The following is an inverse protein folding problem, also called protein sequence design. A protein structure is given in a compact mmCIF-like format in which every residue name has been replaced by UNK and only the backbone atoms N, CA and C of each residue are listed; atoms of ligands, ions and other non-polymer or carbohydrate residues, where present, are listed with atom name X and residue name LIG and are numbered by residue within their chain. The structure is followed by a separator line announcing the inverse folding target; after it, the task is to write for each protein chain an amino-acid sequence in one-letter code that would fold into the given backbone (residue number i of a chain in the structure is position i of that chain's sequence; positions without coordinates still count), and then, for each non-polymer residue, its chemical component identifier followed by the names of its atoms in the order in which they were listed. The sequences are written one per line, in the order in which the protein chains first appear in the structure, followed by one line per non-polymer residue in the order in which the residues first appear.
data_IF_802688213210
#
_entry.id   IF_802688213210
#
_cell.length_a   1.000
_cell.length_b   1.000
_cell.length_c   1.000
_cell.angle_alpha   90.00
_cell.angle_beta   90.00
_cell.angle_gamma   90.00
#
_symmetry.space_group_name_H-M   'P 1'
#
loop_
_entity.id
_entity.type
_entity.pdbx_description
1 polymer ?
#
# COMPACT_ATOMS: atom_id res chain seq x y z
N UNK A 1 47.00 -16.52 11.11
CA UNK A 1 46.31 -17.15 10.17
C UNK A 1 44.91 -17.76 11.02
N UNK A 2 44.35 -18.06 12.80
CA UNK A 2 43.61 -18.09 13.36
C UNK A 2 42.26 -16.82 13.54
N UNK A 3 43.61 -15.50 13.85
CA UNK A 3 42.95 -13.59 13.78
C UNK A 3 42.18 -13.31 12.39
N UNK A 4 43.03 -13.48 11.57
CA UNK A 4 42.60 -13.25 9.90
C UNK A 4 41.35 -13.68 9.73
N UNK A 5 40.55 -15.01 9.94
CA UNK A 5 39.69 -15.64 9.70
C UNK A 5 38.77 -15.24 10.58
N UNK A 6 38.86 -14.72 12.02
CA UNK A 6 37.70 -13.83 12.64
C UNK A 6 37.19 -12.16 11.91
N UNK A 7 38.13 -11.99 11.54
CA UNK A 7 38.22 -10.31 10.68
C UNK A 7 37.62 -10.47 10.17
N UNK A 8 37.79 -11.66 8.46
CA UNK A 8 37.28 -11.97 7.39
C UNK A 8 35.30 -12.37 7.71
N UNK A 9 35.22 -13.41 9.19
CA UNK A 9 34.05 -13.30 9.54
C UNK A 9 32.86 -11.96 9.68
N UNK A 10 33.69 -11.48 10.76
CA UNK A 10 32.77 -9.77 11.41
C UNK A 10 32.62 -8.80 9.64
N UNK A 11 33.34 -9.16 8.61
CA UNK A 11 33.74 -8.05 7.87
C UNK A 11 32.54 -8.66 7.26
N UNK A 12 31.89 -10.26 6.73
CA UNK A 12 31.21 -10.59 5.98
C UNK A 12 29.42 -10.80 6.39
N UNK A 13 29.31 -10.25 7.96
CA UNK A 13 28.54 -10.00 8.83
C UNK A 13 27.93 -8.66 8.49
N UNK A 14 28.77 -8.04 8.23
CA UNK A 14 28.13 -6.20 7.89
C UNK A 14 27.97 -6.01 6.51
N UNK A 15 28.12 -6.91 5.46
CA UNK A 15 27.44 -6.88 4.01
C UNK A 15 25.84 -7.24 3.71
N UNK A 16 25.33 -7.77 4.95
CA UNK A 16 24.06 -8.51 4.83
C UNK A 16 23.54 -7.73 4.85
N UNK A 17 22.38 -6.95 3.66
CA UNK A 17 21.61 -5.83 3.79
C UNK A 17 20.26 -6.00 4.49
N UNK A 18 19.74 -5.51 5.89
CA UNK A 18 18.46 -5.81 6.38
C UNK A 18 17.80 -5.53 5.62
N UNK A 19 16.63 -6.39 5.57
CA UNK A 19 14.90 -6.30 4.76
C UNK A 19 15.09 -4.78 5.31
N UNK A 20 14.52 -3.87 4.54
CA UNK A 20 14.24 -2.66 4.84
C UNK A 20 12.64 -2.88 4.08
N UNK A 21 11.70 -3.24 5.19
CA UNK A 21 10.01 -3.42 4.56
C UNK A 21 9.58 -2.02 4.59
N UNK A 22 9.53 -1.25 3.50
CA UNK A 22 9.05 0.23 3.44
C UNK A 22 7.33 -0.71 3.29
N UNK A 23 6.44 0.41 3.61
CA UNK A 23 5.03 0.43 3.28
C UNK A 23 5.28 1.08 1.88
N UNK A 24 4.67 0.85 0.83
CA UNK A 24 4.42 1.00 -0.47
C UNK A 24 3.34 2.56 -0.51
N UNK A 25 4.12 3.56 -0.87
CA UNK A 25 3.17 4.47 -0.95
C UNK A 25 3.26 5.38 -2.28
N UNK A 26 2.50 6.26 -2.63
CA UNK A 26 2.24 7.02 -3.97
C UNK A 26 1.01 8.53 -3.61
N UNK A 27 1.63 8.90 -4.57
CA UNK A 27 0.94 10.82 -4.49
C UNK A 27 -0.23 10.40 -5.53
N UNK A 28 -1.49 10.53 -5.29
CA UNK A 28 -2.73 10.34 -6.14
C UNK A 28 -3.18 12.27 -6.10
N UNK A 29 -3.46 12.46 -7.52
CA UNK A 29 -3.87 13.83 -7.68
C UNK A 29 -5.68 13.40 -7.15
N UNK A 30 -6.01 14.35 -6.10
CA UNK A 30 -7.37 14.65 -5.70
C UNK A 30 -7.94 15.50 -6.38
N UNK A 31 -8.65 15.49 -7.49
CA UNK A 31 -9.62 16.81 -8.05
C UNK A 31 -10.59 17.03 -7.72
N UNK A 32 -11.26 16.85 -6.63
CA UNK A 32 -12.37 17.26 -6.02
C UNK A 32 -11.90 18.07 -4.60
N UNK A 33 -10.93 18.14 -4.45
CA UNK A 33 -10.39 18.65 -3.01
C UNK A 33 -9.71 19.77 -2.86
N UNK A 34 -10.85 20.92 -2.35
CA UNK A 34 -10.41 22.44 -2.91
C UNK A 34 -9.04 22.82 -1.94
N UNK A 35 -8.56 22.20 -0.99
CA UNK A 35 -7.51 22.37 -0.33
C UNK A 35 -5.59 21.79 -0.58
N UNK A 36 -6.16 20.57 -1.56
CA UNK A 36 -4.66 20.44 -1.88
C UNK A 36 -5.16 19.27 -3.04
N UNK A 37 -4.19 19.61 -4.44
CA UNK A 37 -4.34 18.67 -5.52
C UNK A 37 -3.57 17.43 -5.26
N UNK A 38 -2.86 17.38 -4.42
CA UNK A 38 -2.17 15.89 -4.13
C UNK A 38 -2.15 15.70 -2.87
N UNK A 39 -2.65 14.17 -2.75
CA UNK A 39 -2.10 13.50 -1.60
C UNK A 39 -1.97 12.08 -1.56
N UNK A 40 -0.86 12.30 -0.23
CA UNK A 40 -0.26 10.93 0.05
C UNK A 40 -0.54 10.12 0.74
N UNK A 41 -0.63 8.81 -0.23
CA UNK A 41 -0.84 7.54 0.65
C UNK A 41 -0.12 6.23 0.37
N UNK A 42 -0.09 5.52 1.76
CA UNK A 42 0.20 4.42 1.62
C UNK A 42 0.08 3.42 2.12
N UNK A 43 0.11 2.05 1.58
CA UNK A 43 -0.45 0.74 1.49
C UNK A 43 -0.07 -0.15 3.13
N UNK A 44 -1.04 0.53 4.39
CA UNK A 44 -0.48 -0.19 5.62
C UNK A 44 -0.53 -1.41 5.46
N UNK A 45 -1.68 -2.19 4.98
CA UNK A 45 -1.67 -3.84 4.62
C UNK A 45 -3.05 -3.62 3.48
N UNK A 46 -2.52 -4.79 3.24
CA UNK A 46 -3.38 -5.42 1.64
C UNK A 46 -3.91 -6.41 1.77
N UNK A 47 -4.87 -7.44 1.84
CA UNK A 47 -5.10 -8.83 1.63
C UNK A 47 -6.07 -9.06 0.15
N UNK A 48 -5.51 -9.93 -0.63
CA UNK A 48 -6.52 -9.89 -2.18
C UNK A 48 -7.53 -11.04 -0.97
N UNK A 49 -8.47 -11.13 -2.16
CA UNK A 49 -9.75 -12.56 -1.53
C UNK A 49 -9.23 -13.77 -2.15
N UNK A 50 -9.48 -15.11 -1.70
CA UNK A 50 -9.22 -16.06 -2.16
C UNK A 50 -10.60 -16.50 -3.59
N UNK A 51 -11.87 -15.84 -2.91
CA UNK A 51 -12.80 -16.15 -4.00
C UNK A 51 -12.89 -15.31 -4.82
N UNK A 52 -12.11 -14.46 -5.01
CA UNK A 52 -12.47 -13.02 -5.82
C UNK A 52 -11.03 -12.18 -6.19
N UNK A 53 -10.26 -12.45 -7.47
CA UNK A 53 -9.19 -11.98 -7.28
C UNK A 53 -9.05 -10.79 -7.57
N UNK A 54 -10.31 -10.17 -7.90
CA UNK A 54 -10.32 -8.85 -8.34
C UNK A 54 -10.76 -7.76 -6.84
N UNK A 55 -10.91 -8.85 -5.58
CA UNK A 55 -11.28 -7.77 -4.57
C UNK A 55 -10.28 -8.05 -3.12
N UNK A 56 -9.84 -6.62 -2.75
CA UNK A 56 -9.01 -6.73 -1.69
C UNK A 56 -9.89 -6.04 -0.40
N UNK A 57 -8.81 -6.51 0.21
CA UNK A 57 -8.88 -5.85 1.88
C UNK A 57 -7.96 -5.10 2.18
N UNK A 58 -8.18 -3.78 2.35
CA UNK A 58 -7.17 -2.61 2.46
C UNK A 58 -7.18 -1.66 3.43
N UNK A 59 -6.02 -1.25 4.10
CA UNK A 59 -6.17 -0.19 4.95
C UNK A 59 -4.64 1.03 4.47
N UNK A 60 -5.23 1.77 4.22
CA UNK A 60 -4.32 2.71 4.22
C UNK A 60 -4.00 3.66 4.83
N UNK A 61 -3.21 4.74 4.76
CA UNK A 61 -2.54 5.52 5.39
C UNK A 61 -2.58 7.39 4.22
N UNK A 62 -3.59 7.84 4.77
CA UNK A 62 -3.39 9.26 3.79
C UNK A 62 -3.51 10.09 4.37
N UNK A 63 -2.22 11.27 4.08
CA UNK A 63 -1.66 12.19 4.48
C UNK A 63 -1.27 11.87 5.74
N UNK A 64 -0.52 10.92 6.55
CA UNK A 64 -0.36 10.61 8.02
C UNK A 64 -1.13 9.58 8.61
N UNK A 65 -2.81 9.98 8.27
CA UNK A 65 -3.85 9.38 8.86
C UNK A 65 -4.29 7.80 8.56
N UNK A 66 -3.71 7.05 9.39
CA UNK A 66 -4.36 5.93 9.48
C UNK A 66 -5.89 5.66 9.06
N UNK A 67 -6.45 5.31 7.48
CA UNK A 67 -8.01 4.77 7.35
C UNK A 67 -8.04 3.37 8.06
N UNK A 68 -9.84 3.35 8.41
CA UNK A 68 -10.22 2.24 8.88
C UNK A 68 -9.77 1.13 7.26
N UNK A 69 -10.27 -0.26 7.75
CA UNK A 69 -9.77 -1.57 7.07
C UNK A 69 -10.48 -1.79 6.06
N UNK A 70 -10.82 -1.35 4.93
CA UNK A 70 -12.15 -1.52 3.91
C UNK A 70 -11.88 -2.24 2.84
N UNK A 71 -13.21 -3.00 2.06
CA UNK A 71 -12.92 -3.49 0.94
C UNK A 71 -13.44 -3.06 -0.55
N UNK A 72 -12.00 -2.96 -1.32
CA UNK A 72 -12.14 -2.55 -2.87
C UNK A 72 -12.26 -3.32 -3.70
N UNK A 73 -13.32 -3.41 -4.64
CA UNK A 73 -13.82 -4.15 -6.15
C UNK A 73 -12.95 -3.61 -7.07
N UNK A 74 -12.25 -3.80 -7.76
CA UNK A 74 -11.16 -3.11 -8.86
C UNK A 74 -11.85 -3.41 -10.06
N UNK A 75 -12.80 -4.82 -10.00
CA UNK A 75 -13.72 -4.97 -11.24
C UNK A 75 -14.36 -3.63 -11.82
N UNK A 76 -15.00 -4.12 -10.36
CA UNK A 76 -16.77 -2.92 -10.66
C UNK A 76 -15.96 -1.38 -9.96
N UNK A 77 -15.33 -0.68 -9.61
CA UNK A 77 -14.55 0.16 -9.31
C UNK A 77 -15.74 0.54 -7.83
N UNK A 78 -15.74 -0.03 -6.92
CA UNK A 78 -16.47 -0.55 -5.88
C UNK A 78 -15.70 0.10 -4.62
N UNK A 79 -15.84 0.61 -3.74
CA UNK A 79 -15.68 0.65 -2.37
C UNK A 79 -16.39 0.84 -1.03
N UNK A 80 -16.56 -0.86 -0.61
CA UNK A 80 -17.08 -0.95 1.02
C UNK A 80 -16.69 -0.13 2.42
N UNK A 81 -16.95 0.60 2.89
CA UNK A 81 -16.70 0.84 4.22
C UNK A 81 -16.93 0.38 5.07
N UNK A 82 -16.48 0.95 6.43
CA UNK A 82 -16.66 0.08 7.41
C UNK A 82 -17.82 -0.03 7.82
N UNK A 83 -18.78 1.23 7.22
CA UNK A 83 -20.40 1.00 8.20
C UNK A 83 -21.07 0.38 6.82
N UNK A 84 -20.58 -0.58 5.91
CA UNK A 84 -20.97 -1.55 5.12
C UNK A 84 -21.72 -0.65 4.23
N UNK A 85 -21.42 0.54 3.89
CA UNK A 85 -22.56 1.42 2.99
C UNK A 85 -21.13 0.89 1.39
N UNK A 86 -21.68 0.76 0.29
CA UNK A 86 -20.89 0.95 -0.88
C UNK A 86 -21.10 1.95 -1.40
N UNK A 87 -19.83 2.37 -1.78
CA UNK A 87 -19.91 3.88 -3.04
C UNK A 87 -18.92 3.48 -4.25
N UNK A 88 -19.02 4.19 -4.85
CA UNK A 88 -18.16 4.02 -6.69
C UNK A 88 -17.21 4.39 -5.80
N UNK A 89 -15.67 4.43 -6.72
CA UNK A 89 -14.56 5.38 -6.76
C UNK A 89 -14.80 6.86 -7.35
N UNK A 90 -14.31 7.48 -6.61
CA UNK A 90 -14.19 8.72 -7.05
C UNK A 90 -13.22 8.17 -8.16
N UNK A 91 -13.12 9.46 -10.02
CA UNK A 91 -12.60 9.32 -11.10
C UNK A 91 -11.18 9.77 -10.69
N UNK A 92 -10.29 9.09 -11.53
CA UNK A 92 -9.00 9.14 -11.39
C UNK A 92 -8.52 9.22 -9.82
N UNK A 93 -9.28 8.52 -8.79
CA UNK A 93 -9.02 9.12 -7.01
C UNK A 93 -8.31 7.66 -6.85
N UNK A 94 -8.08 7.85 -5.24
CA UNK A 94 -7.14 6.96 -4.62
C UNK A 94 -7.88 5.00 -5.72
N UNK A 95 -8.84 4.81 -5.46
CA UNK A 95 -9.54 3.19 -6.21
C UNK A 95 -8.85 3.18 -7.17
N UNK A 96 -8.91 4.17 -8.34
CA UNK A 96 -7.88 3.94 -9.69
C UNK A 96 -6.86 3.74 -9.74
N UNK A 97 -5.69 4.82 -9.05
CA UNK A 97 -4.76 4.07 -9.16
C UNK A 97 -4.64 3.19 -8.35
N UNK A 98 -4.77 3.10 -6.93
CA UNK A 98 -4.66 1.60 -6.15
C UNK A 98 -4.74 0.10 -7.18
N UNK A 99 -6.25 0.06 -7.90
CA UNK A 99 -6.05 -1.10 -8.45
C UNK A 99 -5.16 -1.32 -9.89
N UNK A 100 -4.69 0.00 -10.06
CA UNK A 100 -3.79 -0.32 -11.62
C UNK A 100 -2.47 -0.67 -10.91
N UNK A 101 -2.52 -0.70 -9.77
CA UNK A 101 -0.95 -0.84 -8.66
C UNK A 101 -0.98 -2.36 -8.77
N UNK A 102 -2.10 -2.79 -8.37
CA UNK A 102 -2.48 -3.93 -8.15
C UNK A 102 -2.70 -5.51 -8.97
N UNK A 103 -2.97 -4.88 -10.15
CA UNK A 103 -3.38 -5.57 -11.44
C UNK A 103 -2.14 -5.95 -12.09
N UNK A 104 -0.96 -5.20 -11.84
CA UNK A 104 0.66 -5.57 -11.99
C UNK A 104 1.36 -6.73 -11.61
#
# INVERSE_FOLDING_TARGET
MKSLFFILIIILSFVLPSPVFAAPCYTVNDANLASRSYRQICIVRIKRSAKYHWQYRVQLQIDGEVQPRELWNCRDRLRTHRDGRTRPFEPDGIGDRLCQILDR
#
